data_IF_900422681981
#
_entry.id   IF_900422681981
#
_cell.length_a   1.000
_cell.length_b   1.000
_cell.length_c   1.000
_cell.angle_alpha   90.00
_cell.angle_beta   90.00
_cell.angle_gamma   90.00
#
_symmetry.space_group_name_H-M   'P 1'
#
loop_
_entity.id
_entity.type
_entity.pdbx_description
1 polymer ?
#
# COMPACT_ATOMS: atom_id res chain seq x y z
N UNK A 1 20.52 12.98 -5.75
CA UNK A 1 18.72 12.43 -6.11
C UNK A 1 18.85 10.86 -5.19
N UNK A 2 17.88 11.35 -4.62
CA UNK A 2 17.72 10.22 -3.57
C UNK A 2 16.96 9.18 -4.45
N UNK A 3 17.66 8.09 -5.21
CA UNK A 3 16.79 6.95 -5.30
C UNK A 3 15.93 6.75 -3.73
N UNK A 4 14.09 6.42 -4.68
CA UNK A 4 13.28 5.84 -3.44
C UNK A 4 13.88 4.33 -3.51
N UNK A 5 14.47 3.85 -2.84
CA UNK A 5 13.95 2.38 -2.57
C UNK A 5 12.83 1.56 -2.50
N UNK A 6 12.92 0.15 -2.75
CA UNK A 6 12.18 -0.45 -2.47
C UNK A 6 11.67 -0.52 -1.26
N UNK A 7 12.23 -0.50 0.25
CA UNK A 7 11.87 -0.31 1.75
C UNK A 7 11.14 0.87 1.75
N UNK A 8 11.78 1.58 0.96
CA UNK A 8 11.00 3.75 1.53
C UNK A 8 9.57 2.70 1.03
N UNK A 9 9.22 2.86 -0.23
CA UNK A 9 7.96 2.78 -1.15
C UNK A 9 7.12 2.10 0.08
N UNK A 10 7.55 1.09 0.04
CA UNK A 10 6.72 0.01 0.86
C UNK A 10 6.32 0.83 2.26
N UNK A 11 7.57 1.18 3.20
CA UNK A 11 7.18 1.84 4.45
C UNK A 11 6.34 3.25 4.21
N UNK A 12 6.12 4.25 3.11
CA UNK A 12 5.36 4.75 2.84
C UNK A 12 3.86 4.62 2.29
N UNK A 13 3.62 3.71 1.37
CA UNK A 13 2.10 2.89 1.28
C UNK A 13 1.96 2.20 2.83
N UNK A 14 2.99 1.61 3.57
CA UNK A 14 2.23 1.23 5.37
C UNK A 14 1.88 1.95 5.99
N UNK A 15 2.84 3.08 6.07
CA UNK A 15 1.91 4.54 6.88
C UNK A 15 0.84 5.17 6.60
N UNK A 16 0.35 5.45 5.00
CA UNK A 16 -0.48 5.80 4.41
C UNK A 16 -1.74 4.73 4.39
N UNK A 17 -1.44 3.83 4.13
CA UNK A 17 -2.58 2.79 4.63
C UNK A 17 -3.12 2.57 5.85
N UNK A 18 -2.18 2.60 7.12
CA UNK A 18 -2.34 2.90 8.20
C UNK A 18 -3.27 3.80 9.02
N UNK A 19 -2.90 4.87 8.16
CA UNK A 19 -3.90 6.43 8.49
C UNK A 19 -4.87 6.11 7.91
N UNK A 20 -5.20 5.59 6.44
CA UNK A 20 -6.70 5.72 6.15
C UNK A 20 -7.45 4.88 6.44
N UNK A 21 -7.17 3.52 6.66
CA UNK A 21 -7.90 2.49 7.08
C UNK A 21 -7.77 2.38 8.82
N UNK A 22 -7.33 2.68 9.29
CA UNK A 22 -7.29 3.06 10.56
C UNK A 22 -6.66 1.50 11.47
N UNK A 23 -6.08 0.42 10.68
CA UNK A 23 -5.44 -0.84 10.75
C UNK A 23 -4.41 -0.95 10.64
N UNK A 24 -3.51 -1.42 11.78
CA UNK A 24 -1.99 -1.98 11.90
C UNK A 24 -1.91 -2.51 11.50
N UNK A 25 -2.32 -3.71 10.84
CA UNK A 25 -2.56 -4.90 10.35
C UNK A 25 -2.20 -4.27 8.88
N UNK A 26 -1.45 -4.48 8.26
CA UNK A 26 -0.68 -4.49 6.55
C UNK A 26 0.07 -5.52 6.12
N UNK A 27 -0.78 -6.49 5.76
CA UNK A 27 0.36 -7.65 4.41
C UNK A 27 0.67 -7.03 3.20
N UNK A 28 1.70 -7.06 3.27
CA UNK A 28 1.98 -6.25 1.74
C UNK A 28 2.80 -7.92 1.00
N UNK A 29 2.04 -8.11 -0.23
CA UNK A 29 2.05 -9.49 -0.88
C UNK A 29 3.26 -9.29 -1.83
N UNK A 30 3.49 -7.88 -2.29
CA UNK A 30 4.26 -7.59 -3.38
C UNK A 30 4.64 -6.10 -3.56
N UNK A 31 6.31 -5.82 -3.86
CA UNK A 31 6.70 -4.79 -4.48
C UNK A 31 7.52 -4.32 -5.60
N UNK A 32 6.33 -4.09 -6.43
CA UNK A 32 7.35 -3.78 -7.90
C UNK A 32 7.57 -2.57 -8.52
N UNK A 33 9.05 -2.52 -8.91
CA UNK A 33 9.00 -1.40 -9.67
C UNK A 33 8.44 -0.83 -11.31
N UNK A 34 7.34 -0.46 -11.67
CA UNK A 34 7.21 0.12 -13.10
C UNK A 34 7.08 0.97 -13.48
N UNK A 35 7.85 1.51 -14.73
CA UNK A 35 7.46 2.71 -15.24
C UNK A 35 8.39 4.37 -14.36
N UNK A 36 9.50 3.48 -13.31
CA UNK A 36 9.87 4.51 -12.80
C UNK A 36 9.01 4.76 -11.16
N UNK A 37 7.67 4.32 -11.49
CA UNK A 37 7.21 4.06 -10.43
C UNK A 37 7.29 3.30 -9.34
N UNK A 38 7.13 3.01 -8.11
CA UNK A 38 6.96 2.01 -7.31
C UNK A 38 5.46 1.83 -7.01
N UNK A 39 4.86 -0.13 -7.06
CA UNK A 39 3.88 -0.22 -7.04
C UNK A 39 3.59 -1.22 -5.81
N UNK A 40 3.17 -0.92 -4.70
CA UNK A 40 3.23 -2.00 -3.98
C UNK A 40 1.73 -2.64 -3.33
N UNK A 41 1.56 -3.77 -3.56
CA UNK A 41 0.63 -4.59 -3.52
C UNK A 41 0.33 -5.33 -1.99
N UNK A 42 -0.79 -5.76 -1.94
CA UNK A 42 -1.06 -6.20 -0.67
C UNK A 42 -2.30 -6.31 0.06
N UNK A 43 -2.79 -6.92 1.32
CA UNK A 43 -4.14 -7.30 1.86
C UNK A 43 -4.15 -6.33 2.94
N UNK A 44 -5.25 -5.67 3.57
CA UNK A 44 -5.25 -4.95 4.64
C UNK A 44 -6.84 -6.30 5.26
N UNK A 45 -6.71 -6.53 6.65
CA UNK A 45 -7.61 -6.69 7.07
C UNK A 45 -8.59 -5.78 7.42
N UNK A 46 -9.73 -5.55 7.01
CA UNK A 46 -10.83 -4.91 7.70
C UNK A 46 -12.15 -5.23 8.37
N UNK A 47 -12.41 -4.93 9.33
CA UNK A 47 -13.89 -5.40 10.14
C UNK A 47 -14.73 -4.63 9.82
N UNK A 48 -15.69 -5.63 9.09
CA UNK A 48 -16.56 -5.20 8.12
C UNK A 48 -17.75 -5.94 8.78
N UNK A 49 -19.09 -5.31 9.60
CA UNK A 49 -19.66 -5.99 10.16
C UNK A 49 -19.63 -6.56 11.74
N UNK A 50 -18.02 -6.63 12.22
CA UNK A 50 -17.96 -8.03 13.14
C UNK A 50 -17.46 -9.05 12.43
N UNK A 51 -17.22 -8.79 11.18
CA UNK A 51 -16.34 -10.28 10.67
C UNK A 51 -15.22 -9.67 10.09
N UNK A 52 -13.92 -10.62 10.02
CA UNK A 52 -12.66 -9.92 9.51
C UNK A 52 -12.48 -10.48 7.75
N UNK A 53 -12.62 -9.32 7.06
CA UNK A 53 -12.25 -9.73 6.03
C UNK A 53 -11.07 -8.92 5.46
N UNK A 54 -10.70 -9.68 4.79
CA UNK A 54 -9.32 -9.06 3.82
C UNK A 54 -9.53 -7.84 2.27
N UNK A 55 -9.10 -6.52 2.63
CA UNK A 55 -9.22 -5.97 1.30
C UNK A 55 -7.97 -5.99 0.75
N UNK A 56 -7.74 -5.89 -1.00
CA UNK A 56 -6.58 -6.40 -1.48
C UNK A 56 -6.81 -4.51 -1.95
N UNK A 57 -5.02 -4.07 -1.77
CA UNK A 57 -4.56 -2.82 -1.99
C UNK A 57 -3.80 -2.93 -2.99
N UNK A 58 -3.85 -1.80 -4.14
CA UNK A 58 -2.83 -1.41 -4.81
C UNK A 58 -2.87 0.39 -3.95
N UNK A 59 -0.74 0.12 -3.65
CA UNK A 59 -0.87 1.86 -3.99
C UNK A 59 0.80 2.16 -5.11
N UNK A 60 0.43 3.23 -5.65
CA UNK A 60 0.95 3.80 -6.89
C UNK A 60 1.61 4.80 -6.49
N UNK A 61 3.34 4.71 -6.30
CA UNK A 61 4.31 5.64 -5.68
C UNK A 61 5.21 6.28 -6.85
N UNK A 62 5.72 7.60 -6.56
CA UNK A 62 6.28 8.09 -7.69
C UNK A 62 8.04 8.18 -6.93
N UNK A 63 8.52 8.54 -7.93
CA UNK A 63 10.12 8.19 -7.79
C UNK A 63 10.58 9.51 -6.47
N UNK A 64 9.38 10.37 -6.27
CA UNK A 64 9.13 11.69 -5.12
C UNK A 64 9.31 10.97 -3.72
N UNK A 65 8.31 9.94 -3.76
CA UNK A 65 8.21 9.32 -2.92
C UNK A 65 6.51 9.87 -2.80
N UNK A 66 5.64 10.07 -3.75
CA UNK A 66 4.64 10.60 -3.69
C UNK A 66 3.60 9.46 -3.95
N UNK A 67 2.12 9.53 -3.12
CA UNK A 67 1.45 8.41 -3.57
C UNK A 67 0.50 9.43 -4.69
N UNK A 68 0.78 8.53 -6.24
CA UNK A 68 0.12 8.56 -7.09
C UNK A 68 -1.94 8.25 -7.50
N UNK A 69 -1.54 6.85 -7.08
CA UNK A 69 -2.40 6.32 -7.10
C UNK A 69 -2.82 5.31 -6.34
N UNK A 70 -4.51 4.99 -5.85
CA UNK A 70 -4.64 3.92 -4.69
C UNK A 70 -5.61 2.83 -5.72
N UNK A 71 -5.82 1.64 -5.44
CA UNK A 71 -6.81 0.92 -5.57
C UNK A 71 -7.36 0.27 -4.41
N UNK A 72 -8.43 -0.15 -4.24
CA UNK A 72 -8.72 -1.12 -3.46
C UNK A 72 -9.99 -1.67 -3.76
N UNK A 73 -9.66 -3.27 -3.98
CA UNK A 73 -10.76 -4.28 -3.95
C UNK A 73 -10.84 -5.07 -2.84
N UNK A 74 -12.44 -4.99 -2.35
CA UNK A 74 -13.20 -6.56 -2.12
C UNK A 74 -12.72 -7.95 -2.19
N UNK A 75 -12.27 -8.35 -1.18
CA UNK A 75 -12.18 -10.21 -2.02
C UNK A 75 -13.20 -10.97 -1.65
#
# INVERSE_FOLDING_TARGET
>A
MKVLMQEDAQKIAVEFLKKRKKTEKIDVSSVEQREGCWVVRGTCPIDLEGHPWAERFEVVIDSKGRIKSTDFSLL
#
